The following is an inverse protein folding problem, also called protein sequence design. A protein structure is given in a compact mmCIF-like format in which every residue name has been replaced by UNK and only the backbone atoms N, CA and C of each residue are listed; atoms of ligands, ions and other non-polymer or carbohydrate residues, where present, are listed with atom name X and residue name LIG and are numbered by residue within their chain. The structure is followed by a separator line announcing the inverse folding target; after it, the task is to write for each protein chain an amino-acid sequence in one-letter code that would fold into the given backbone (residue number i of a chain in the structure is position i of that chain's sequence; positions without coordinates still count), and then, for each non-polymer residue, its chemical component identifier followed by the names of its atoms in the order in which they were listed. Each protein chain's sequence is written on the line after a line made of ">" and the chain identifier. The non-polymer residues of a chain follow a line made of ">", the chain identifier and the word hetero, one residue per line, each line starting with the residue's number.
data_IF_707685351730
#
_entry.id   IF_707685351730
#
_cell.length_a   1.000
_cell.length_b   1.000
_cell.length_c   1.000
_cell.angle_alpha   90.00
_cell.angle_beta   90.00
_cell.angle_gamma   90.00
#
_symmetry.space_group_name_H-M   'P 1'
#
loop_
_entity.id
_entity.type
_entity.pdbx_description
1 polymer ?
#
# COMPACT_ATOMS: atom_id res chain seq x y z
N UNK A 1 -9.80 -11.10 12.30
CA UNK A 1 -9.03 -12.15 13.49
C UNK A 1 -9.31 -13.83 12.35
N UNK A 2 -10.64 -13.60 12.46
CA UNK A 2 -10.54 -14.97 11.22
C UNK A 2 -10.04 -15.34 10.02
N UNK A 3 -9.91 -14.05 9.48
CA UNK A 3 -9.07 -13.88 7.84
C UNK A 3 -7.59 -14.38 8.34
N UNK A 4 -7.00 -13.70 9.47
CA UNK A 4 -5.55 -13.85 10.04
C UNK A 4 -5.04 -14.74 9.85
N UNK A 5 -5.95 -15.79 10.44
CA UNK A 5 -6.09 -17.09 10.75
C UNK A 5 -5.69 -18.51 9.71
N UNK A 6 -6.55 -17.89 9.11
CA UNK A 6 -6.67 -18.33 7.26
C UNK A 6 -5.14 -18.56 6.69
N UNK A 7 -5.10 -17.36 6.61
CA UNK A 7 -3.78 -17.06 5.96
C UNK A 7 -2.32 -17.43 6.58
N UNK A 8 -2.34 -17.55 8.07
CA UNK A 8 -1.49 -18.15 9.01
C UNK A 8 -1.64 -19.77 8.46
N UNK A 9 -2.72 -20.07 8.46
CA UNK A 9 -2.58 -21.88 8.04
C UNK A 9 -2.45 -22.33 6.51
N UNK A 10 -2.87 -21.43 5.87
CA UNK A 10 -2.48 -20.91 4.48
C UNK A 10 -0.91 -20.76 4.16
N UNK A 11 0.06 -20.32 4.51
CA UNK A 11 1.17 -20.29 4.84
C UNK A 11 1.97 -21.36 5.13
N UNK A 12 1.38 -22.08 6.55
CA UNK A 12 1.77 -23.08 7.18
C UNK A 12 1.57 -24.38 5.75
N UNK A 13 0.69 -24.53 5.39
CA UNK A 13 0.72 -25.60 4.30
C UNK A 13 0.90 -25.31 3.01
N UNK A 14 1.75 -24.62 2.83
CA UNK A 14 2.65 -24.09 1.53
C UNK A 14 4.42 -24.30 2.69
N UNK A 15 4.52 -24.93 3.88
CA UNK A 15 5.75 -24.46 4.19
C UNK A 15 6.38 -23.22 4.29
N UNK A 16 6.07 -22.20 4.71
CA UNK A 16 5.90 -20.35 4.98
C UNK A 16 6.17 -20.49 6.55
N UNK A 17 6.84 -19.75 7.01
CA UNK A 17 7.10 -19.26 8.01
C UNK A 17 5.69 -17.92 8.64
N UNK A 18 4.85 -18.08 9.46
CA UNK A 18 4.08 -17.21 9.50
C UNK A 18 4.58 -15.85 10.01
N UNK A 19 5.94 -15.18 10.60
CA UNK A 19 6.15 -13.67 10.76
C UNK A 19 6.35 -13.63 9.22
N UNK A 20 5.57 -11.80 9.15
CA UNK A 20 6.00 -11.67 7.70
C UNK A 20 7.18 -11.51 7.24
N UNK A 21 7.95 -11.16 7.81
CA UNK A 21 9.42 -10.83 7.24
C UNK A 21 9.92 -12.00 6.65
N UNK A 22 10.20 -13.14 7.49
CA UNK A 22 10.23 -14.14 7.06
C UNK A 22 9.73 -15.18 6.04
N UNK A 23 8.21 -14.73 5.95
CA UNK A 23 7.50 -15.63 4.94
C UNK A 23 7.76 -15.02 4.10
N UNK A 24 8.15 -13.41 3.60
CA UNK A 24 8.35 -12.62 2.82
C UNK A 24 9.81 -13.34 1.72
N UNK A 25 10.37 -13.21 2.41
CA UNK A 25 12.05 -13.59 2.26
C UNK A 25 11.84 -15.07 1.72
N UNK A 26 11.24 -16.03 2.26
CA UNK A 26 10.85 -17.49 1.80
C UNK A 26 10.06 -17.37 0.80
N UNK A 27 8.82 -16.55 0.58
CA UNK A 27 7.84 -16.65 -0.90
C UNK A 27 8.55 -16.29 -2.00
N UNK A 28 10.16 -15.03 -1.86
CA UNK A 28 10.58 -14.67 -2.58
C UNK A 28 11.43 -15.81 -3.35
N UNK A 29 11.78 -16.46 -2.53
CA UNK A 29 12.68 -17.71 -2.86
C UNK A 29 12.43 -18.52 -3.44
N UNK A 30 10.32 -19.04 -3.51
CA UNK A 30 9.80 -19.61 -4.21
C UNK A 30 10.03 -19.73 -5.70
N UNK A 31 9.96 -21.02 -6.97
CA UNK A 31 9.67 -20.80 -7.96
C UNK A 31 8.19 -20.00 -8.25
N UNK A 32 8.15 -19.97 -9.59
CA UNK A 32 6.77 -18.74 -9.85
C UNK A 32 5.93 -19.80 -9.45
N UNK A 33 6.09 -20.65 -9.73
CA UNK A 33 4.27 -22.20 -9.91
C UNK A 33 4.04 -22.33 -8.28
N UNK A 34 4.60 -22.34 -7.26
CA UNK A 34 4.52 -22.26 -6.40
C UNK A 34 3.95 -20.79 -5.62
N UNK A 35 4.27 -19.65 -6.25
CA UNK A 35 4.34 -18.49 -5.75
C UNK A 35 2.62 -18.09 -6.35
N UNK A 36 2.27 -18.54 -7.14
CA UNK A 36 0.80 -18.59 -8.23
C UNK A 36 -0.16 -19.14 -7.37
N UNK A 37 0.30 -20.25 -7.31
CA UNK A 37 -0.55 -21.21 -6.64
C UNK A 37 -1.07 -20.39 -4.86
N UNK A 38 -0.16 -20.27 -4.27
CA UNK A 38 -0.36 -19.47 -2.68
C UNK A 38 -1.37 -18.37 -3.16
N UNK A 39 -0.84 -17.20 -4.35
CA UNK A 39 -1.69 -15.98 -4.54
C UNK A 39 -3.27 -16.36 -4.99
N UNK A 40 -3.00 -17.21 -5.62
CA UNK A 40 -4.62 -17.63 -6.58
C UNK A 40 -5.65 -18.03 -4.72
N UNK A 41 -5.03 -18.81 -3.60
CA UNK A 41 -5.28 -19.25 -2.93
C UNK A 41 -5.74 -18.19 -1.59
N UNK A 42 -4.75 -17.21 -1.83
CA UNK A 42 -4.48 -16.09 -0.78
C UNK A 42 -6.12 -15.26 -1.07
N UNK A 43 -5.70 -15.26 -2.86
CA UNK A 43 -6.87 -14.41 -3.00
C UNK A 43 -8.62 -14.94 -3.38
N UNK A 44 -8.51 -15.83 -3.09
CA UNK A 44 -9.68 -16.71 -2.34
C UNK A 44 -10.05 -16.46 -1.20
N UNK A 45 -9.02 -16.65 -0.20
CA UNK A 45 -9.47 -15.87 1.59
C UNK A 45 -9.92 -14.64 1.59
N UNK A 46 -9.20 -13.66 0.55
CA UNK A 46 -9.61 -12.39 0.78
C UNK A 46 -10.69 -11.94 -0.08
N UNK A 47 -11.44 -12.89 -1.07
CA UNK A 47 -12.44 -12.39 -1.80
C UNK A 47 -14.07 -13.04 -0.45
N UNK A 48 -13.49 -13.90 0.09
CA UNK A 48 -14.36 -14.03 1.51
C UNK A 48 -14.66 -13.15 2.54
N UNK A 49 -13.95 -12.71 2.86
CA UNK A 49 -13.42 -11.84 3.58
C UNK A 49 -13.85 -10.32 3.20
N UNK A 50 -13.74 -10.29 2.04
CA UNK A 50 -13.93 -8.49 1.16
C UNK A 50 -12.52 -8.04 1.18
N UNK A 51 -12.22 -7.61 0.18
CA UNK A 51 -11.12 -6.67 -0.11
C UNK A 51 -10.99 -5.52 0.04
N UNK A 52 -9.78 -5.40 0.64
CA UNK A 52 -9.72 -3.90 0.69
C UNK A 52 -9.89 -2.82 -0.36
N UNK A 53 -10.62 -1.83 -0.08
CA UNK A 53 -10.51 -0.97 -1.59
C UNK A 53 -10.16 0.64 -1.23
N UNK A 54 -10.27 1.60 -2.60
CA UNK A 54 -9.78 2.75 -2.17
C UNK A 54 -10.20 3.62 -1.22
N UNK A 55 -11.62 3.40 -0.52
CA UNK A 55 -12.15 4.00 0.47
C UNK A 55 -11.61 3.48 1.35
N UNK A 56 -11.34 2.71 1.56
CA UNK A 56 -10.39 1.92 2.94
C UNK A 56 -8.89 2.35 2.81
N UNK A 57 -8.28 2.99 1.69
CA UNK A 57 -7.37 4.28 1.59
C UNK A 57 -7.30 5.08 2.28
N UNK A 58 -8.39 5.73 2.04
CA UNK A 58 -8.69 7.18 2.25
C UNK A 58 -8.96 7.13 3.58
N UNK A 59 -9.68 6.15 4.18
CA UNK A 59 -9.87 6.23 6.05
C UNK A 59 -8.65 6.55 6.05
N UNK A 60 -7.71 5.69 5.92
CA UNK A 60 -6.44 5.72 6.73
C UNK A 60 -5.80 7.47 6.17
N UNK A 61 -6.14 7.54 5.02
CA UNK A 61 -5.12 9.01 4.50
C UNK A 61 -5.93 10.00 5.79
N UNK A 62 -7.12 10.43 5.99
CA UNK A 62 -8.15 11.04 6.69
C UNK A 62 -7.57 10.74 8.39
N UNK A 63 -7.20 9.23 8.98
CA UNK A 63 -7.00 8.90 10.00
C UNK A 63 -5.36 9.66 10.26
N UNK A 64 -4.44 9.68 9.20
CA UNK A 64 -3.23 10.41 9.12
C UNK A 64 -3.29 11.51 8.77
N UNK A 65 -3.53 12.21 8.53
CA UNK A 65 -3.63 13.92 8.48
C UNK A 65 -4.38 14.18 9.43
N UNK A 66 -5.32 13.74 9.90
CA UNK A 66 -6.11 13.97 11.34
C UNK A 66 -4.96 13.72 12.29
N UNK A 67 -3.92 13.02 12.38
CA UNK A 67 -2.85 12.67 13.54
C UNK A 67 -1.82 13.62 13.42
N UNK A 68 -1.41 13.95 11.86
CA UNK A 68 0.37 14.77 12.11
C UNK A 68 0.01 15.79 11.25
N UNK A 69 -1.12 16.20 10.22
CA UNK A 69 -1.19 17.10 9.37
C UNK A 69 -1.07 16.62 8.08
N UNK A 70 -1.90 17.81 7.01
CA UNK A 70 -1.27 16.99 5.83
C UNK A 70 -0.56 17.36 5.10
N UNK A 71 0.49 18.63 5.70
CA UNK A 71 1.79 18.64 5.16
C UNK A 71 2.93 17.62 5.25
N UNK A 72 2.54 16.21 5.83
CA UNK A 72 3.17 14.88 6.54
C UNK A 72 2.68 13.82 5.75
N UNK A 73 1.74 13.68 4.79
CA UNK A 73 1.23 12.49 3.93
C UNK A 73 1.34 12.66 2.52
N UNK A 74 1.68 11.27 2.21
CA UNK A 74 1.95 11.10 0.43
C UNK A 74 1.48 10.03 0.16
N UNK A 75 1.68 9.57 -0.87
CA UNK A 75 1.23 8.06 -1.48
C UNK A 75 1.73 7.10 -2.21
N UNK A 76 1.78 5.68 -1.57
CA UNK A 76 2.63 5.20 -2.63
C UNK A 76 1.72 3.76 -2.76
N UNK A 77 1.50 3.25 -4.25
CA UNK A 77 0.66 2.15 -4.12
C UNK A 77 1.04 1.09 -4.09
N UNK A 78 2.47 0.45 -3.92
CA UNK A 78 3.20 -0.45 -3.31
C UNK A 78 3.24 -1.63 -4.40
N UNK A 79 2.50 -0.90 -5.86
CA UNK A 79 2.38 -2.31 -7.12
C UNK A 79 3.09 -3.19 -7.42
N UNK A 80 3.34 -4.46 -6.52
CA UNK A 80 3.95 -5.19 -7.46
C UNK A 80 3.06 -6.35 -8.06
N UNK A 81 3.54 -7.53 -8.68
CA UNK A 81 3.13 -8.31 -9.99
C UNK A 81 1.87 -9.24 -9.22
N UNK A 82 0.56 -8.20 -9.06
CA UNK A 82 -0.71 -8.43 -8.70
C UNK A 82 -0.85 -8.86 -7.59
N UNK A 83 -0.45 -9.27 -6.52
CA UNK A 83 -0.71 -9.91 -5.09
C UNK A 83 -1.20 -9.19 -3.78
N UNK A 84 -1.35 -7.74 -4.09
CA UNK A 84 -0.88 -6.71 -3.06
C UNK A 84 -2.12 -5.08 -3.82
N UNK A 85 -3.00 -5.27 -4.55
CA UNK A 85 -4.11 -4.53 -5.06
C UNK A 85 -5.35 -3.90 -4.15
N UNK A 86 -5.73 -3.06 -4.35
CA UNK A 86 -6.93 -2.63 -3.88
C UNK A 86 -7.85 -2.78 -4.92
N UNK A 87 -9.69 -2.79 -4.48
CA UNK A 87 -10.65 -2.65 -4.91
C UNK A 87 -10.56 -1.14 -5.64
N UNK A 88 -10.41 -1.04 -7.26
CA UNK A 88 -10.76 0.17 -7.52
C UNK A 88 -9.35 0.73 -7.35
N UNK A 89 -8.06 0.14 -7.55
CA UNK A 89 -6.96 0.60 -7.17
C UNK A 89 -5.80 -0.46 -7.51
N UNK A 90 -5.81 -1.46 -8.47
CA UNK A 90 -5.16 -2.47 -8.92
C UNK A 90 -4.14 -2.28 -9.80
N UNK A 91 -3.74 -1.88 -10.51
CA UNK A 91 -2.81 -0.98 -11.00
C UNK A 91 -2.53 0.69 -11.11
N UNK A 92 -1.95 1.15 -12.03
CA UNK A 92 -1.25 2.84 -12.14
C UNK A 92 -2.57 3.29 -13.45
N UNK A 93 -3.16 2.74 -13.99
CA UNK A 93 -4.39 2.88 -14.59
C UNK A 93 -5.73 3.42 -13.86
N UNK A 94 -5.86 2.67 -12.57
CA UNK A 94 -6.70 2.96 -11.80
C UNK A 94 -6.41 4.56 -11.15
N UNK A 95 -5.10 4.83 -11.13
CA UNK A 95 -4.62 5.83 -10.13
C UNK A 95 -5.65 6.63 -9.72
N UNK A 96 -6.50 7.19 -10.83
CA UNK A 96 -8.07 8.25 -10.97
C UNK A 96 -8.75 7.89 -9.91
N UNK A 97 -9.25 6.90 -9.86
CA UNK A 97 -10.29 6.44 -8.26
C UNK A 97 -9.72 7.02 -7.04
N UNK A 98 -8.32 7.04 -6.74
CA UNK A 98 -7.67 7.31 -5.56
C UNK A 98 -8.35 8.73 -5.18
N UNK A 99 -7.78 9.83 -6.73
CA UNK A 99 -7.81 10.79 -6.84
C UNK A 99 -9.05 11.79 -6.36
N UNK A 100 -10.33 10.72 -6.68
CA UNK A 100 -11.72 10.87 -7.11
C UNK A 100 -12.30 11.09 -5.54
N UNK A 101 -11.87 9.84 -4.52
CA UNK A 101 -12.13 9.06 -3.16
C UNK A 101 -12.17 10.80 -2.64
N UNK A 102 -10.47 10.96 -2.51
CA UNK A 102 -10.39 12.44 -1.98
C UNK A 102 -11.17 13.63 -2.04
N UNK A 103 -11.30 13.35 -3.44
CA UNK A 103 -12.41 14.77 -3.99
C UNK A 103 -13.57 14.56 -3.11
N UNK A 104 -14.34 13.77 -2.94
CA UNK A 104 -15.58 13.40 -2.83
C UNK A 104 -15.31 13.55 -1.23
N UNK A 105 -13.95 13.36 -0.39
CA UNK A 105 -13.97 13.71 1.02
C UNK A 105 -13.73 14.73 1.11
N UNK A 106 -13.81 16.00 0.33
CA UNK A 106 -13.55 17.35 0.25
C UNK A 106 -12.20 17.58 0.65
N UNK A 107 -11.67 17.48 0.16
CA UNK A 107 -10.16 17.64 -0.01
C UNK A 107 -9.83 18.67 -1.40
N UNK A 108 -9.56 20.15 -1.48
CA UNK A 108 -9.31 20.70 -2.37
C UNK A 108 -8.19 20.22 -3.68
N UNK A 109 -7.89 21.00 -4.43
CA UNK A 109 -7.31 20.63 -5.28
C UNK A 109 -5.61 20.71 -4.77
N UNK A 110 -5.16 21.65 -4.00
CA UNK A 110 -4.11 22.14 -3.47
C UNK A 110 -3.76 20.98 -2.31
N UNK A 111 -4.85 20.50 -1.42
CA UNK A 111 -4.46 19.51 -0.68
C UNK A 111 -4.11 18.14 -1.30
N UNK A 112 -4.81 17.84 -2.27
CA UNK A 112 -4.71 17.05 -3.10
C UNK A 112 -3.14 16.80 -4.09
N UNK A 113 -2.57 17.85 -4.37
CA UNK A 113 -1.48 18.33 -5.11
C UNK A 113 -0.69 17.89 -4.09
N UNK A 114 -0.21 18.47 -2.50
CA UNK A 114 0.19 18.25 -2.08
C UNK A 114 0.89 16.24 -1.54
N UNK A 115 -0.74 15.80 -1.34
CA UNK A 115 -1.00 14.62 -1.47
C UNK A 115 0.17 13.68 -2.15
N UNK A 116 -0.21 14.27 -3.10
CA UNK A 116 0.36 13.00 -4.05
C UNK A 116 1.32 13.63 -4.59
N UNK A 117 2.19 14.58 -4.43
CA UNK A 117 3.77 14.81 -5.06
C UNK A 117 4.22 15.83 -3.81
N UNK A 118 3.41 17.12 -3.70
CA UNK A 118 4.03 18.47 -3.14
C UNK A 118 5.03 17.96 -1.58
N UNK A 119 4.66 17.07 -0.75
CA UNK A 119 5.18 17.11 0.20
C UNK A 119 6.38 15.96 0.10
N UNK A 120 6.38 15.13 -0.84
CA UNK A 120 7.77 14.23 -0.65
C UNK A 120 8.97 15.00 -1.38
N UNK A 121 7.88 16.42 -2.54
CA UNK A 121 8.72 16.86 -3.35
C UNK A 121 9.85 18.08 -2.48
N UNK A 122 8.85 18.21 -1.11
CA UNK A 122 9.33 19.87 -0.07
C UNK A 122 10.47 18.72 0.40
N UNK A 123 10.12 17.31 0.50
CA UNK A 123 11.34 16.86 1.81
C UNK A 123 12.63 16.30 0.80
N UNK A 124 12.22 16.08 -0.04
CA UNK A 124 13.71 16.03 -1.34
C UNK A 124 14.09 16.99 -1.20
N UNK A 125 13.38 18.25 -1.37
CA UNK A 125 14.69 19.67 -1.64
C UNK A 125 15.31 19.98 -0.66
N UNK A 126 14.43 20.08 0.79
CA UNK A 126 14.75 20.04 2.01
C UNK A 126 16.35 18.91 2.39
N UNK A 127 16.45 18.06 1.82
CA UNK A 127 17.46 16.98 2.11
C UNK A 127 18.60 17.08 0.87
N UNK A 128 18.49 17.77 0.09
CA UNK A 128 19.52 18.20 -1.14
C UNK A 128 20.44 19.07 -0.48
N UNK A 129 19.29 20.47 0.12
CA UNK A 129 20.09 21.60 0.36
C UNK A 129 20.93 21.55 1.84
N UNK A 130 20.80 20.33 3.21
CA UNK A 130 21.47 20.31 3.78
C UNK A 130 22.13 19.29 3.31
N UNK A 131 22.47 18.15 2.09
CA UNK A 131 23.65 17.54 1.70
C UNK A 131 24.81 18.35 1.12
N UNK A 132 23.99 19.48 0.15
CA UNK A 132 25.03 20.95 -0.33
C UNK A 132 25.76 21.26 0.92
N UNK A 133 25.15 21.75 2.07
CA UNK A 133 25.72 22.36 3.15
C UNK A 133 26.90 21.51 4.08
N UNK A 134 26.21 20.55 4.24
CA UNK A 134 27.55 19.07 4.53
C UNK A 134 28.76 19.25 3.48
N UNK A 135 28.66 19.21 2.33
CA UNK A 135 29.43 19.27 1.45
C UNK A 135 30.33 20.14 1.20
N UNK A 136 30.16 21.37 1.92
CA UNK A 136 31.13 22.63 2.20
C UNK A 136 31.89 22.62 3.31
#
# INVERSE_FOLDING_TARGET
>A
PEMTQEIADLRAEFGFPVDFYPFFLAFLARDVDTRRAYEQRLGEIESRHGKASVRDLVDHVDYVVNRIGIDHVGLSSDFMNHSFSLDGWRDASETRNVTLELARRGYNVEEIGRIWSGNALRVWSEVEEVAARLRR
#
